data_IF_419320493624
#
_entry.id   IF_419320493624
#
_cell.length_a   1.000
_cell.length_b   1.000
_cell.length_c   1.000
_cell.angle_alpha   90.00
_cell.angle_beta   90.00
_cell.angle_gamma   90.00
#
_symmetry.space_group_name_H-M   'P 1'
#
loop_
_entity.id
_entity.type
_entity.pdbx_description
1 polymer ?
#
# COMPACT_ATOMS: atom_id res chain seq x y z
N UNK A 1 -15.40 -5.10 24.75
CA UNK A 1 -15.83 -4.62 23.81
C UNK A 1 -14.78 -4.97 22.25
N UNK A 2 -15.17 -5.76 21.73
CA UNK A 2 -13.69 -6.61 21.06
C UNK A 2 -13.72 -5.81 19.43
N UNK A 3 -12.55 -5.17 19.63
CA UNK A 3 -12.69 -4.07 18.41
C UNK A 3 -11.78 -4.79 17.36
N UNK A 4 -12.92 -5.81 16.63
CA UNK A 4 -11.98 -6.45 15.52
C UNK A 4 -11.84 -5.15 13.84
N UNK A 5 -10.36 -5.09 13.40
CA UNK A 5 -10.09 -4.26 12.59
C UNK A 5 -10.56 -5.23 11.33
N UNK A 6 -11.16 -4.01 10.60
CA UNK A 6 -11.07 -4.98 8.87
C UNK A 6 -10.12 -4.34 8.18
N UNK A 7 -9.11 -5.50 8.03
CA UNK A 7 -8.68 -5.47 6.66
C UNK A 7 -8.57 -6.33 5.73
N UNK A 8 -8.43 -5.03 4.64
CA UNK A 8 -8.34 -6.02 3.42
C UNK A 8 -6.35 -5.61 2.89
N UNK A 9 -6.69 -5.61 1.31
CA UNK A 9 -5.34 -6.06 0.52
C UNK A 9 -5.75 -5.59 -0.52
N UNK A 10 -3.90 -4.78 -0.73
CA UNK A 10 -3.98 -4.71 -2.57
C UNK A 10 -2.54 -5.17 -2.84
N UNK A 11 -2.60 -5.77 -3.71
CA UNK A 11 -1.23 -6.81 -3.90
C UNK A 11 -0.70 -5.66 -5.24
N UNK A 12 0.69 -5.43 -4.71
CA UNK A 12 1.84 -5.10 -5.79
C UNK A 12 0.60 -3.57 -6.62
N UNK A 13 0.62 -4.13 -8.35
CA UNK A 13 0.36 -3.28 -8.72
C UNK A 13 -1.43 -2.34 -8.57
N UNK A 14 -1.79 -3.47 -8.09
CA UNK A 14 -3.44 -2.64 -7.89
C UNK A 14 -3.60 -1.36 -6.63
N UNK A 15 -1.81 -1.10 -6.64
CA UNK A 15 -2.07 0.52 -6.05
C UNK A 15 -1.95 1.61 -6.90
N UNK A 16 -1.31 1.12 -8.58
CA UNK A 16 -1.55 2.20 -9.68
C UNK A 16 -2.83 2.48 -9.93
N UNK A 17 -3.95 1.67 -9.55
CA UNK A 17 -5.86 2.50 -9.28
C UNK A 17 -5.83 3.27 -8.50
N UNK A 18 -6.85 4.13 -8.26
CA UNK A 18 -7.17 4.68 -7.92
C UNK A 18 -8.18 3.98 -6.71
N UNK A 19 -9.10 3.59 -8.13
CA UNK A 19 -10.43 2.80 -7.65
C UNK A 19 -10.15 1.60 -6.65
N UNK A 20 -8.87 1.15 -6.48
CA UNK A 20 -8.90 -0.39 -5.64
C UNK A 20 -8.92 0.10 -4.29
N UNK A 21 -8.05 1.61 -3.96
CA UNK A 21 -8.56 1.79 -2.72
C UNK A 21 -9.67 2.21 -2.07
N UNK A 22 -10.42 2.49 -3.48
CA UNK A 22 -11.98 3.20 -2.77
C UNK A 22 -12.79 2.12 -3.05
N UNK A 23 -13.22 1.09 -3.69
CA UNK A 23 -13.38 -0.04 -3.35
C UNK A 23 -13.51 -0.60 -2.03
N UNK A 24 -12.31 -0.94 -1.68
CA UNK A 24 -11.67 -1.22 -0.21
C UNK A 24 -12.49 -0.64 0.85
N UNK A 25 -12.02 0.87 0.52
CA UNK A 25 -13.08 1.28 1.52
C UNK A 25 -14.60 1.79 1.66
N UNK A 26 -14.91 1.15 0.84
CA UNK A 26 -16.83 1.43 0.28
C UNK A 26 -17.11 -0.06 1.08
N UNK A 27 -16.03 -1.01 1.23
CA UNK A 27 -16.42 -2.26 1.89
C UNK A 27 -15.74 -2.35 3.61
N UNK A 28 -15.46 -1.08 4.04
CA UNK A 28 -15.21 -0.80 5.45
C UNK A 28 -14.04 -1.43 5.82
N UNK A 29 -13.10 -1.13 4.77
CA UNK A 29 -11.45 -0.88 5.31
C UNK A 29 -11.00 -0.13 6.16
N UNK A 30 -10.38 -0.64 7.03
CA UNK A 30 -9.76 0.05 8.32
C UNK A 30 -7.93 0.48 8.33
N UNK A 31 -7.62 -0.56 7.49
CA UNK A 31 -6.29 -1.19 6.91
C UNK A 31 -6.09 -1.48 5.64
N UNK A 32 -5.15 -0.89 5.15
CA UNK A 32 -5.29 -1.69 3.65
C UNK A 32 -3.83 -2.45 3.80
N UNK A 33 -3.15 -3.67 3.52
CA UNK A 33 -1.85 -4.14 3.77
C UNK A 33 -1.70 -4.31 1.75
N UNK A 34 -0.44 -3.59 1.48
CA UNK A 34 0.24 -3.30 0.23
C UNK A 34 1.27 -4.24 -0.18
N UNK A 35 1.42 -5.65 0.40
CA UNK A 35 2.76 -6.06 -0.40
C UNK A 35 3.24 -6.05 -2.03
N UNK A 36 4.49 -5.67 -2.10
CA UNK A 36 5.29 -5.66 -3.28
C UNK A 36 6.49 -6.18 -3.83
N UNK A 37 6.57 -6.15 -4.66
CA UNK A 37 7.56 -6.81 -5.40
C UNK A 37 8.37 -5.88 -6.58
N UNK A 38 8.18 -4.48 -6.29
CA UNK A 38 8.67 -3.34 -7.21
C UNK A 38 9.68 -2.02 -7.00
N UNK A 39 10.01 -1.73 -7.51
CA UNK A 39 10.79 -0.40 -7.78
C UNK A 39 10.08 0.54 -6.97
N UNK A 40 10.40 1.30 -5.96
CA UNK A 40 9.67 2.23 -5.12
C UNK A 40 10.18 3.26 -5.24
N UNK A 41 9.90 4.10 -6.41
CA UNK A 41 10.65 5.59 -6.58
C UNK A 41 9.84 6.90 -5.47
N UNK A 42 10.02 7.93 -5.69
CA UNK A 42 9.49 8.60 -4.56
C UNK A 42 7.89 9.04 -5.10
N UNK A 43 7.61 8.95 -6.00
CA UNK A 43 6.18 9.12 -6.48
C UNK A 43 5.36 7.70 -6.49
N UNK A 44 5.77 6.74 -6.21
CA UNK A 44 5.17 5.65 -5.99
C UNK A 44 5.36 5.67 -4.77
N UNK A 45 6.11 6.24 -3.46
CA UNK A 45 5.34 6.14 -2.06
C UNK A 45 4.37 7.28 -1.66
N UNK A 46 4.43 8.18 -2.53
CA UNK A 46 3.71 9.54 -2.16
C UNK A 46 2.05 8.87 -2.82
N UNK A 47 2.34 7.87 -3.42
CA UNK A 47 0.84 7.00 -4.08
C UNK A 47 0.10 6.60 -2.94
N UNK A 48 0.96 6.15 -1.66
CA UNK A 48 0.83 5.06 -1.04
C UNK A 48 -0.32 6.56 0.00
N UNK A 49 0.32 7.22 0.60
CA UNK A 49 0.00 8.75 1.11
C UNK A 49 -1.15 9.07 0.56
N UNK A 50 -1.28 9.53 -0.78
CA UNK A 50 -2.68 9.61 -1.44
C UNK A 50 -3.88 8.76 -0.98
N UNK A 51 -3.97 7.56 -1.76
CA UNK A 51 -4.78 6.77 -1.06
C UNK A 51 -5.08 6.42 -0.07
N UNK A 52 -4.38 6.61 1.61
CA UNK A 52 -4.47 6.86 2.72
C UNK A 52 -5.52 8.10 3.10
N UNK A 53 -5.09 9.14 2.35
CA UNK A 53 -5.73 10.34 2.88
C UNK A 53 -6.82 10.43 1.76
N UNK A 54 -6.81 10.10 0.39
CA UNK A 54 -8.18 10.22 -0.32
C UNK A 54 -9.28 9.63 0.10
N UNK A 55 -9.28 8.48 0.87
CA UNK A 55 -10.26 7.47 1.23
C UNK A 55 -10.09 7.46 2.89
N UNK A 56 -9.56 8.02 3.70
CA UNK A 56 -9.53 8.32 5.50
C UNK A 56 -9.15 7.00 6.05
N UNK A 57 -8.26 5.83 5.25
CA UNK A 57 -7.92 4.73 5.80
C UNK A 57 -6.54 4.03 6.20
N UNK A 58 -5.85 3.68 7.14
CA UNK A 58 -4.63 3.62 6.91
C UNK A 58 -3.91 2.17 5.76
N UNK A 59 -2.91 2.99 5.37
CA UNK A 59 -2.13 2.20 4.49
C UNK A 59 -0.73 1.69 5.65
N UNK A 60 -0.25 0.18 4.96
CA UNK A 60 0.79 -0.26 5.26
C UNK A 60 1.15 -1.36 4.17
N UNK A 61 2.31 -0.62 3.91
CA UNK A 61 3.25 -1.15 2.87
C UNK A 61 4.86 -2.18 3.05
N UNK A 62 4.41 -3.26 2.75
CA UNK A 62 6.01 -4.50 2.69
C UNK A 62 6.38 -4.38 1.10
N UNK A 63 7.30 -4.31 0.91
CA UNK A 63 8.40 -4.01 -0.36
C UNK A 63 9.59 -5.15 0.08
N UNK A 64 10.14 -5.74 -0.95
CA UNK A 64 11.91 -6.59 -0.94
C UNK A 64 12.84 -5.45 -0.61
N UNK A 65 13.54 -5.43 0.12
CA UNK A 65 14.81 -5.22 0.48
C UNK A 65 15.51 -4.22 -1.09
N UNK A 66 16.11 -2.95 -1.38
CA UNK A 66 17.09 -3.02 -2.57
C UNK A 66 17.66 -4.25 -2.69
N UNK A 67 18.10 -4.40 -3.87
CA UNK A 67 19.81 -5.32 -4.16
C UNK A 67 20.56 -5.28 -3.67
N UNK A 68 21.57 -6.00 -2.99
CA UNK A 68 22.75 -5.49 -2.74
C UNK A 68 23.70 -4.68 -3.48
N UNK A 69 23.97 -3.36 -3.12
CA UNK A 69 25.02 -2.71 -4.00
C UNK A 69 25.76 -3.66 -4.04
N UNK A 70 26.58 -4.22 -5.52
CA UNK A 70 27.34 -4.33 -5.93
C UNK A 70 28.74 -4.03 -5.62
N UNK A 71 29.87 -4.29 -4.76
CA UNK A 71 30.98 -3.63 -4.33
C UNK A 71 31.91 -3.06 -5.30
N UNK A 72 31.29 -2.95 -6.59
CA UNK A 72 32.32 -2.88 -8.20
C UNK A 72 32.39 -1.41 -7.92
N UNK A 73 33.41 -0.61 -7.81
CA UNK A 73 33.92 0.17 -8.36
C UNK A 73 33.98 0.51 -9.69
#
# INVERSE_FOLDING_TARGET
>A
MNASLHVQVMICYDREHLESARILMLQDAELIRIPNACFLDPIRLAELEVRAFENVLVTAMANYPAPPRSTTE
#
